data_IF_699140820675
#
_entry.id   IF_699140820675
#
_cell.length_a   1.000
_cell.length_b   1.000
_cell.length_c   1.000
_cell.angle_alpha   90.00
_cell.angle_beta   90.00
_cell.angle_gamma   90.00
#
_symmetry.space_group_name_H-M   'P 1'
#
loop_
_entity.id
_entity.type
_entity.pdbx_description
1 polymer ?
#
# COMPACT_ATOMS: atom_id res chain seq x y z
N UNK A 1 -45.45 25.11 -0.24
CA UNK A 1 -45.09 23.29 -0.33
C UNK A 1 -43.67 23.19 -1.01
N UNK A 2 -42.03 23.26 -0.37
CA UNK A 2 -41.15 22.93 -1.16
C UNK A 2 -41.58 21.63 -2.41
N UNK A 3 -41.21 21.53 -3.57
CA UNK A 3 -41.14 20.61 -4.36
C UNK A 3 -40.29 19.07 -4.00
N UNK A 4 -40.82 17.90 -4.34
CA UNK A 4 -39.89 16.97 -3.89
C UNK A 4 -38.99 16.87 -4.82
N UNK A 5 -37.54 16.36 -4.17
CA UNK A 5 -36.04 16.23 -4.37
C UNK A 5 -36.48 14.67 -4.83
N UNK A 6 -35.89 14.21 -6.40
CA UNK A 6 -35.41 12.99 -6.85
C UNK A 6 -34.10 13.03 -7.16
N UNK A 7 -33.56 11.21 -6.30
CA UNK A 7 -32.18 11.20 -6.75
C UNK A 7 -32.09 10.21 -7.86
N UNK A 8 -31.47 10.43 -8.99
CA UNK A 8 -30.95 9.79 -9.85
C UNK A 8 -29.69 9.31 -9.68
N UNK A 9 -29.22 7.77 -10.31
CA UNK A 9 -27.73 7.04 -10.20
C UNK A 9 -27.57 6.81 -12.16
N UNK A 10 -26.57 6.81 -12.34
CA UNK A 10 -26.07 6.60 -13.70
C UNK A 10 -24.79 5.47 -13.30
N UNK A 11 -24.55 4.61 -14.62
CA UNK A 11 -23.70 3.87 -14.68
C UNK A 11 -22.34 4.58 -14.37
N UNK A 12 -21.27 3.93 -14.09
CA UNK A 12 -19.75 4.55 -14.00
C UNK A 12 -19.48 4.93 -15.15
N UNK A 13 -18.89 6.00 -15.37
CA UNK A 13 -18.06 5.89 -16.89
C UNK A 13 -16.45 6.83 -16.75
N UNK A 14 -15.86 5.88 -17.12
CA UNK A 14 -14.42 6.09 -16.83
C UNK A 14 -13.88 7.56 -18.38
N UNK A 15 -13.05 8.69 -18.47
CA UNK A 15 -12.53 9.81 -19.54
C UNK A 15 -11.50 8.71 -20.11
N UNK A 16 -10.73 8.62 -20.90
CA UNK A 16 -9.62 9.06 -21.54
C UNK A 16 -8.54 9.82 -20.71
N UNK A 17 -7.56 9.20 -20.03
CA UNK A 17 -6.65 9.97 -19.42
C UNK A 17 -5.44 10.13 -20.64
N UNK A 18 -4.87 11.37 -21.17
CA UNK A 18 -4.01 11.66 -21.51
C UNK A 18 -2.60 11.43 -20.82
N UNK A 19 -3.19 11.77 -19.51
CA UNK A 19 -1.93 11.72 -18.67
C UNK A 19 -1.15 9.93 -18.63
N UNK A 20 0.36 9.79 -18.79
CA UNK A 20 0.93 8.64 -18.94
C UNK A 20 1.04 8.09 -17.15
N UNK A 21 -0.20 7.88 -17.16
CA UNK A 21 -0.64 6.97 -15.53
C UNK A 21 -0.76 5.27 -16.39
N UNK A 22 0.40 4.74 -15.95
CA UNK A 22 0.81 3.48 -15.94
C UNK A 22 -0.85 2.35 -15.35
N UNK A 23 -0.99 1.34 -16.11
CA UNK A 23 -1.43 0.35 -16.05
C UNK A 23 -1.87 0.09 -13.97
N UNK A 24 -0.72 0.11 -13.75
CA UNK A 24 -0.02 -0.16 -12.12
C UNK A 24 -1.13 1.35 -11.31
N UNK A 25 -0.78 2.11 -11.94
CA UNK A 25 -1.56 3.46 -10.94
C UNK A 25 -3.16 3.51 -11.53
N UNK A 26 -3.81 2.79 -12.49
CA UNK A 26 -5.25 2.67 -13.04
C UNK A 26 -5.91 1.29 -11.98
N UNK A 27 -4.85 0.79 -11.70
CA UNK A 27 -5.74 -0.60 -10.72
C UNK A 27 -5.32 -0.04 -9.61
N UNK A 28 -4.09 0.49 -8.89
CA UNK A 28 -4.80 0.80 -7.58
C UNK A 28 -5.74 1.92 -7.64
N UNK A 29 -5.92 2.52 -8.43
CA UNK A 29 -7.34 3.61 -8.61
C UNK A 29 -8.23 2.98 -8.61
N UNK A 30 -8.46 1.39 -8.53
CA UNK A 30 -9.99 0.86 -8.46
C UNK A 30 -10.74 0.89 -10.22
N UNK A 31 -9.75 1.66 -11.47
CA UNK A 31 -10.06 1.72 -12.72
C UNK A 31 -10.02 0.67 -13.60
N UNK A 32 -8.78 -0.15 -13.00
CA UNK A 32 -8.51 -1.40 -13.75
C UNK A 32 -9.19 -2.45 -12.83
N UNK A 33 -9.55 -3.54 -13.60
CA UNK A 33 -10.11 -4.85 -12.80
C UNK A 33 -8.78 -5.31 -11.94
N UNK A 34 -8.62 -5.57 -10.71
CA UNK A 34 -7.57 -6.43 -10.31
C UNK A 34 -7.75 -7.98 -10.62
N UNK A 35 -8.59 -8.56 -10.73
CA UNK A 35 -8.32 -9.92 -11.12
C UNK A 35 -8.27 -10.23 -12.46
N UNK A 36 -8.21 -9.05 -13.22
CA UNK A 36 -7.85 -9.34 -14.91
C UNK A 36 -6.42 -8.69 -14.95
N UNK A 37 -5.16 -8.49 -14.35
CA UNK A 37 -4.18 -8.05 -14.15
C UNK A 37 -2.93 -9.22 -14.89
N UNK A 38 -2.16 -8.68 -15.76
CA UNK A 38 -1.34 -9.46 -16.43
C UNK A 38 -0.17 -9.14 -15.58
N UNK A 39 0.25 -8.04 -15.33
CA UNK A 39 1.23 -7.88 -14.33
C UNK A 39 0.90 -7.32 -13.11
N UNK A 40 1.13 -7.84 -12.43
CA UNK A 40 0.93 -8.25 -10.81
C UNK A 40 1.90 -7.80 -10.06
N UNK A 41 3.41 -7.15 -10.38
CA UNK A 41 4.54 -6.87 -9.72
C UNK A 41 4.33 -5.56 -9.73
N UNK A 42 3.88 -4.55 -11.16
CA UNK A 42 4.30 -3.53 -10.98
C UNK A 42 3.23 -2.80 -9.56
N UNK A 43 2.05 -3.13 -10.22
CA UNK A 43 1.14 -2.09 -8.95
C UNK A 43 1.38 -2.51 -7.50
N UNK A 44 1.83 -3.82 -7.02
CA UNK A 44 2.70 -3.90 -5.87
C UNK A 44 3.74 -3.48 -5.48
N UNK A 45 4.64 -2.78 -6.55
CA UNK A 45 5.71 -2.20 -6.64
C UNK A 45 5.04 -1.03 -6.02
N UNK A 46 3.97 0.03 -6.38
CA UNK A 46 3.59 1.04 -6.07
C UNK A 46 2.65 0.98 -4.99
N UNK A 47 2.20 -0.19 -4.39
CA UNK A 47 1.96 -0.24 -3.14
C UNK A 47 3.00 0.04 -2.07
N UNK A 48 4.66 -0.90 -2.57
CA UNK A 48 5.54 -0.68 -1.78
C UNK A 48 6.23 1.08 -0.97
N UNK A 49 5.75 1.47 -2.53
CA UNK A 49 6.47 2.99 -2.20
C UNK A 49 5.29 3.85 -1.60
N UNK A 50 4.65 3.57 -1.58
CA UNK A 50 3.01 4.39 -1.04
C UNK A 50 2.73 4.01 0.16
N UNK A 51 2.92 2.60 1.11
CA UNK A 51 2.81 1.98 2.25
C UNK A 51 4.21 1.51 3.30
N UNK A 52 4.19 2.35 4.31
CA UNK A 52 5.13 1.74 4.72
C UNK A 52 5.69 0.36 5.21
N UNK A 53 6.90 -0.33 4.80
CA UNK A 53 7.04 -1.50 5.64
C UNK A 53 6.57 -2.07 6.95
N UNK A 54 6.77 -1.19 8.35
CA UNK A 54 5.93 -1.44 9.20
C UNK A 54 4.51 -1.81 9.01
N UNK A 55 3.48 -0.99 8.43
CA UNK A 55 2.43 -1.24 7.70
C UNK A 55 1.82 -2.87 7.77
N UNK A 56 3.10 -3.41 6.92
CA UNK A 56 2.80 -4.66 6.00
C UNK A 56 3.34 -5.70 7.21
N UNK A 57 4.58 -5.49 7.67
CA UNK A 57 4.76 -6.32 9.02
C UNK A 57 3.66 -6.41 9.99
N UNK A 58 3.16 -5.31 10.35
CA UNK A 58 2.39 -5.50 11.63
C UNK A 58 1.03 -6.11 11.06
N UNK A 59 0.18 -5.67 9.81
CA UNK A 59 -1.28 -6.24 9.61
C UNK A 59 -1.28 -7.44 9.06
N UNK A 60 -0.06 -7.87 8.70
CA UNK A 60 0.21 -9.52 7.92
C UNK A 60 1.02 -10.24 8.35
N UNK A 61 1.53 -9.62 9.94
CA UNK A 61 2.30 -10.70 10.79
C UNK A 61 3.41 -11.12 9.65
N UNK A 62 4.02 -10.65 9.13
CA UNK A 62 5.34 -10.41 8.23
C UNK A 62 6.60 -10.45 8.92
N UNK A 63 7.93 -11.31 8.54
CA UNK A 63 9.36 -10.65 9.05
C UNK A 63 9.37 -10.59 7.43
N UNK A 64 10.21 -9.41 7.05
CA UNK A 64 10.33 -9.08 5.89
C UNK A 64 12.00 -8.95 5.71
N UNK A 65 12.56 -9.05 5.06
CA UNK A 65 14.06 -8.90 4.74
C UNK A 65 14.81 -7.81 4.81
N UNK A 66 15.72 -7.64 5.57
CA UNK A 66 16.44 -5.96 6.09
C UNK A 66 17.94 -6.02 5.64
N UNK A 67 17.92 -5.60 4.22
CA UNK A 67 19.44 -5.53 3.41
C UNK A 67 19.61 -4.04 4.13
N UNK A 68 21.27 -3.98 3.66
CA UNK A 68 22.17 -2.91 3.88
C UNK A 68 21.76 -1.72 3.60
N UNK A 69 20.75 -1.41 2.55
CA UNK A 69 19.97 -0.11 2.34
C UNK A 69 18.84 -0.19 2.56
N UNK A 70 18.18 -1.19 3.36
CA UNK A 70 17.56 -0.54 4.00
C UNK A 70 18.05 -0.65 5.41
N UNK A 71 18.99 -0.41 5.93
CA UNK A 71 19.28 -0.08 7.36
C UNK A 71 20.03 1.22 7.31
N UNK A 72 20.33 1.28 5.78
CA UNK A 72 20.86 2.90 5.52
C UNK A 72 19.56 3.66 5.73
N UNK A 73 18.50 3.15 5.21
CA UNK A 73 17.74 4.21 4.71
C UNK A 73 17.02 4.53 6.34
N UNK A 74 17.14 3.32 7.24
CA UNK A 74 16.76 3.48 8.91
C UNK A 74 17.16 4.41 9.45
N UNK A 75 18.68 4.48 8.90
CA UNK A 75 19.71 5.17 10.14
C UNK A 75 19.65 6.66 9.73
N UNK A 76 18.72 7.06 7.75
CA UNK A 76 19.00 8.49 7.96
C UNK A 76 17.08 9.40 8.59
N UNK A 77 16.68 8.00 8.62
CA UNK A 77 15.36 8.83 9.66
C UNK A 77 15.65 10.09 10.86
N UNK A 78 17.04 9.32 11.90
CA UNK A 78 17.20 10.39 12.30
C UNK A 78 17.89 11.12 12.37
N UNK A 79 18.93 11.41 11.23
CA UNK A 79 19.95 12.57 11.04
C UNK A 79 19.76 13.19 9.80
N UNK A 80 19.09 14.71 10.05
CA UNK A 80 18.85 15.99 8.87
C UNK A 80 19.52 15.36 7.78
N UNK A 81 19.03 15.20 7.17
CA UNK A 81 19.67 14.85 5.44
C UNK A 81 20.09 16.25 4.58
N UNK A 82 21.52 16.34 4.29
CA UNK A 82 21.62 17.35 3.02
C UNK A 82 20.47 17.75 2.24
N UNK A 83 19.75 19.14 2.62
CA UNK A 83 19.18 19.02 1.57
C UNK A 83 19.57 19.23 -0.25
N UNK A 84 20.46 19.77 -0.40
CA UNK A 84 20.92 19.38 -1.86
C UNK A 84 20.83 17.99 -2.25
N UNK A 85 21.49 17.00 -1.82
CA UNK A 85 21.15 15.53 -2.33
C UNK A 85 19.75 15.04 -2.35
N UNK A 86 19.04 15.44 -1.72
CA UNK A 86 17.32 14.80 -1.83
C UNK A 86 16.38 15.29 -2.99
N UNK A 87 17.68 16.08 -3.95
CA UNK A 87 16.84 16.87 -5.10
C UNK A 87 16.74 16.05 -6.38
N UNK A 88 18.16 15.12 -6.77
CA UNK A 88 18.39 14.38 -7.41
C UNK A 88 17.64 13.20 -7.76
N UNK A 89 17.30 12.78 -6.61
CA UNK A 89 15.93 11.56 -6.89
C UNK A 89 15.47 11.69 -5.22
N UNK A 90 14.16 11.81 -4.87
CA UNK A 90 13.78 12.08 -3.64
C UNK A 90 13.96 10.53 -3.06
N UNK A 91 15.23 10.41 -2.47
CA UNK A 91 15.17 9.42 -1.77
C UNK A 91 13.69 8.45 -0.60
N UNK A 92 12.96 8.05 -0.80
CA UNK A 92 11.65 7.53 0.10
C UNK A 92 12.10 7.53 1.28
N UNK A 93 11.21 7.98 1.92
CA UNK A 93 11.28 8.36 3.73
C UNK A 93 10.69 6.24 4.10
N UNK A 94 11.37 6.28 5.04
CA UNK A 94 11.51 4.70 5.43
C UNK A 94 12.12 3.23 4.35
N UNK A 95 12.35 2.50 5.00
CA UNK A 95 13.37 1.61 4.05
C UNK A 95 12.65 0.50 3.45
N UNK A 96 13.14 0.46 2.04
CA UNK A 96 12.51 0.22 1.03
C UNK A 96 11.95 -1.51 0.88
N UNK A 97 10.79 -2.16 0.89
CA UNK A 97 10.20 -3.30 0.38
C UNK A 97 9.78 -3.25 -0.80
N UNK A 98 10.87 -4.49 -1.47
CA UNK A 98 10.83 -4.90 -3.13
C UNK A 98 9.30 -5.41 -3.20
N UNK A 99 8.66 -5.36 -4.58
CA UNK A 99 7.51 -6.34 -4.62
C UNK A 99 7.52 -7.90 -4.29
N UNK A 100 8.85 -8.23 -5.24
CA UNK A 100 9.20 -9.48 -4.95
C UNK A 100 9.49 -10.29 -3.72
N UNK A 101 9.99 -9.19 -2.64
CA UNK A 101 10.48 -9.82 -0.99
C UNK A 101 8.78 -9.46 -0.44
N UNK A 102 8.08 -8.47 -0.42
CA UNK A 102 6.35 -8.50 0.07
C UNK A 102 5.62 -9.51 -0.42
N UNK A 103 5.75 -9.84 -1.98
CA UNK A 103 4.64 -10.98 -2.45
C UNK A 103 5.20 -12.32 -1.88
N UNK A 104 6.65 -12.75 -1.75
CA UNK A 104 7.08 -14.00 -1.25
C UNK A 104 6.91 -14.08 -0.40
N UNK A 105 7.24 -13.49 1.30
CA UNK A 105 6.88 -13.16 2.37
C UNK A 105 5.79 -13.45 2.85
N UNK A 106 4.55 -12.73 1.90
CA UNK A 106 3.74 -12.53 2.04
C UNK A 106 2.52 -14.05 2.08
N UNK A 107 2.75 -14.34 0.48
CA UNK A 107 2.61 -15.89 0.09
C UNK A 107 2.90 -17.09 1.34
N UNK A 108 4.28 -16.96 1.61
CA UNK A 108 4.83 -17.61 2.44
C UNK A 108 4.49 -18.17 3.73
N UNK A 109 3.84 -17.26 4.44
CA UNK A 109 3.22 -16.50 5.24
C UNK A 109 1.69 -16.82 5.27
N UNK A 110 1.25 -17.44 4.08
CA UNK A 110 -0.21 -17.91 4.23
C UNK A 110 -0.02 -19.19 3.75
N UNK A 111 1.20 -20.05 2.93
CA UNK A 111 1.07 -21.40 2.26
C UNK A 111 0.42 -21.56 0.76
N UNK A 112 0.87 -20.28 0.55
CA UNK A 112 -0.03 -19.85 -1.19
C UNK A 112 1.45 -20.04 -1.93
N UNK A 113 1.36 -21.38 -2.74
CA UNK A 113 2.26 -22.01 -3.28
C UNK A 113 1.65 -22.57 -5.16
N UNK A 114 2.75 -22.11 -5.77
CA UNK A 114 1.83 -22.39 -7.07
C UNK A 114 2.52 -23.94 -7.34
N UNK A 115 1.74 -24.90 -8.04
CA UNK A 115 1.32 -26.07 -8.03
C UNK A 115 3.01 -26.58 -9.41
N UNK A 116 3.69 -27.42 -8.94
CA UNK A 116 4.36 -28.15 -9.64
C UNK A 116 6.14 -27.49 -9.24
N UNK A 117 6.62 -26.36 -8.65
CA UNK A 117 7.83 -25.13 -8.53
C UNK A 117 8.09 -25.20 -7.59
N UNK A 118 7.12 -25.56 -6.40
CA UNK A 118 7.69 -25.33 -5.17
C UNK A 118 7.57 -23.30 -4.77
N UNK A 119 7.46 -22.85 -5.78
CA UNK A 119 7.74 -21.30 -5.19
C UNK A 119 6.50 -20.54 -4.96
N UNK A 120 6.52 -19.31 -4.21
CA UNK A 120 5.16 -18.59 -3.58
C UNK A 120 4.17 -18.22 -5.08
N UNK A 121 2.97 -18.39 -5.05
CA UNK A 121 1.93 -17.85 -5.83
C UNK A 121 2.14 -16.02 -5.78
N UNK A 122 2.73 -15.34 -6.26
CA UNK A 122 2.78 -13.92 -6.22
C UNK A 122 1.89 -13.15 -7.00
N UNK A 123 1.30 -13.98 -8.16
CA UNK A 123 -0.44 -13.73 -8.66
C UNK A 123 -1.10 -13.35 -7.88
N UNK A 124 -1.89 -14.62 -6.82
CA UNK A 124 -2.52 -14.79 -5.82
C UNK A 124 -2.56 -13.85 -4.40
N UNK A 125 -0.81 -13.16 -3.91
CA UNK A 125 -0.84 -12.86 -2.75
C UNK A 125 -1.15 -11.80 -3.59
N UNK A 126 -0.61 -11.01 -5.19
CA UNK A 126 -0.82 -9.61 -4.95
C UNK A 126 -2.04 -9.33 -5.26
N UNK A 127 -3.05 -10.05 -5.71
CA UNK A 127 -4.51 -9.96 -5.89
C UNK A 127 -5.44 -9.49 -4.59
N UNK A 128 -4.78 -10.39 -3.25
CA UNK A 128 -5.90 -10.19 -1.99
C UNK A 128 -4.49 -8.97 -1.48
N UNK A 129 -3.29 -8.33 -2.07
CA UNK A 129 -3.15 -7.10 -1.21
C UNK A 129 -3.54 -5.89 -1.82
N UNK A 130 -3.99 -5.64 -2.49
CA UNK A 130 -4.74 -4.68 -3.72
C UNK A 130 -5.96 -4.82 -3.72
N UNK A 131 -6.82 -5.93 -3.01
CA UNK A 131 -7.98 -5.81 -2.56
C UNK A 131 -7.83 -5.28 -1.52
N UNK A 132 -7.21 -5.48 -0.26
CA UNK A 132 -6.88 -5.15 1.05
C UNK A 132 -6.52 -3.10 0.90
N UNK A 133 -5.97 -2.93 -0.36
CA UNK A 133 -5.67 -1.40 -0.59
C UNK A 133 -6.78 -0.81 -1.04
N UNK A 134 -7.41 -1.22 -2.17
CA UNK A 134 -8.82 -0.52 -2.23
C UNK A 134 -10.05 -0.13 -1.27
N UNK A 135 -10.15 -1.50 -0.24
CA UNK A 135 -10.91 -1.63 0.76
C UNK A 135 -10.45 -0.52 2.12
N UNK A 136 -9.58 -0.21 1.65
CA UNK A 136 -8.48 0.76 2.68
C UNK A 136 -8.02 -0.09 3.86
N UNK A 137 -7.57 -1.13 3.90
CA UNK A 137 -6.96 -1.88 4.85
C UNK A 137 -5.23 -1.57 4.67
N UNK A 138 -5.24 -1.26 3.48
CA UNK A 138 -3.80 -0.64 3.64
C UNK A 138 -4.16 0.80 2.97
N UNK A 139 -3.85 1.65 3.88
CA UNK A 139 -4.77 2.96 3.63
C UNK A 139 -3.13 3.85 3.30
N UNK A 140 -3.77 4.79 2.12
CA UNK A 140 -2.68 5.52 1.44
C UNK A 140 -3.66 6.87 0.95
N UNK A 141 -2.83 8.40 1.27
CA UNK A 141 -3.59 9.15 0.75
C UNK A 141 -2.54 10.23 0.31
N UNK A 142 -3.01 10.54 -1.12
CA UNK A 142 -1.80 11.59 -1.87
C UNK A 142 -1.93 13.03 -0.79
N UNK A 143 -1.23 13.66 -1.04
CA UNK A 143 -0.90 15.02 -0.78
C UNK A 143 -1.30 15.79 -1.67
N UNK A 144 -1.98 16.76 -1.48
CA UNK A 144 -2.49 18.50 -2.02
C UNK A 144 -1.54 18.31 -3.14
N UNK A 145 -2.16 18.81 -4.35
CA UNK A 145 -0.62 18.95 -5.42
C UNK A 145 -0.21 19.87 -5.23
N UNK A 146 -0.86 21.05 -5.03
CA UNK A 146 -0.54 22.52 -4.82
C UNK A 146 0.91 22.95 -3.03
N UNK A 147 0.95 21.63 -2.48
CA UNK A 147 1.94 22.28 -1.20
C UNK A 147 3.23 22.86 -1.32
N UNK A 148 3.46 23.73 -0.76
CA UNK A 148 4.81 23.61 -0.10
C UNK A 148 5.34 22.50 -0.32
N UNK A 149 7.36 22.11 0.12
CA UNK A 149 7.82 20.85 0.05
C UNK A 149 7.69 20.79 1.98
N UNK A 150 7.85 21.68 2.66
CA UNK A 150 7.95 21.40 3.80
C UNK A 150 6.71 21.21 4.34
N UNK A 151 5.29 21.65 4.07
CA UNK A 151 4.60 21.22 3.95
C UNK A 151 3.76 19.96 3.63
N UNK A 152 4.18 19.29 2.41
CA UNK A 152 4.36 18.01 1.65
C UNK A 152 5.34 17.12 2.76
N UNK A 153 6.36 17.43 3.17
CA UNK A 153 6.90 16.64 4.00
C UNK A 153 5.66 16.16 5.35
N UNK A 154 5.55 17.54 6.09
CA UNK A 154 4.28 17.27 7.00
C UNK A 154 3.40 16.12 6.69
N UNK A 155 2.73 16.46 5.77
CA UNK A 155 1.40 16.10 5.55
C UNK A 155 1.74 14.58 5.42
N UNK A 156 3.34 13.87 4.84
CA UNK A 156 3.55 12.92 4.49
C UNK A 156 3.90 11.93 5.58
N UNK A 157 4.34 12.67 6.65
CA UNK A 157 4.63 12.39 8.07
C UNK A 157 3.29 11.88 9.13
N UNK A 158 2.74 12.67 8.84
CA UNK A 158 1.15 12.85 9.25
C UNK A 158 0.89 11.43 8.74
N UNK A 159 0.42 11.47 7.34
CA UNK A 159 0.36 10.17 6.86
C UNK A 159 0.46 8.63 7.15
N UNK A 160 1.96 8.95 7.25
CA UNK A 160 2.87 7.46 7.82
C UNK A 160 2.11 7.51 9.67
N UNK A 161 2.09 8.03 10.35
CA UNK A 161 1.42 7.88 11.93
C UNK A 161 0.05 7.53 11.74
N UNK A 162 -0.83 7.87 10.63
CA UNK A 162 -2.49 7.55 10.42
C UNK A 162 -2.18 6.08 9.96
N UNK A 163 -1.30 5.70 9.06
CA UNK A 163 -1.40 4.21 8.55
C UNK A 163 -0.88 3.25 9.86
N UNK A 164 0.29 3.77 10.36
CA UNK A 164 0.71 2.69 11.68
C UNK A 164 -0.59 2.95 12.94
N UNK A 165 -1.08 3.76 12.93
CA UNK A 165 -2.07 4.05 14.01
C UNK A 165 -3.26 3.25 13.87
N UNK A 166 -3.81 2.99 12.01
CA UNK A 166 -5.13 2.51 11.98
C UNK A 166 -4.66 1.09 11.54
N UNK A 167 -3.16 0.41 11.02
CA UNK A 167 -2.88 -0.90 11.54
C UNK A 167 -3.26 -1.27 12.76
N UNK A 168 -2.54 -0.94 13.59
CA UNK A 168 -2.21 -1.40 15.32
C UNK A 168 -4.04 -1.74 15.68
N UNK A 169 -5.01 -0.60 15.13
CA UNK A 169 -6.33 -0.50 15.37
C UNK A 169 -7.17 -1.96 15.02
N UNK A 170 -6.49 -2.23 13.17
CA UNK A 170 -6.80 -2.89 12.44
C UNK A 170 -6.20 -4.86 13.11
N UNK A 171 -5.27 -4.55 13.38
CA UNK A 171 -4.61 -6.18 14.65
C UNK A 171 -5.61 -6.05 15.66
N UNK A 172 -4.96 -5.32 16.13
CA UNK A 172 -5.98 -5.70 17.55
C UNK A 172 -7.78 -5.79 17.86
N UNK A 173 -8.75 -5.20 16.60
CA UNK A 173 -9.74 -5.74 16.37
C UNK A 173 -9.63 -7.16 15.41
N UNK A 174 -8.90 -7.87 14.70
CA UNK A 174 -8.93 -9.35 13.96
C UNK A 174 -8.49 -9.52 15.23
N UNK A 175 -7.40 -9.46 16.16
CA UNK A 175 -7.02 -10.30 17.42
C UNK A 175 -8.41 -10.45 18.53
N UNK A 176 -9.16 -9.48 18.32
CA UNK A 176 -10.43 -9.27 19.65
C UNK A 176 -11.00 -10.12 18.74
N UNK A 177 -11.33 -10.48 17.46
CA UNK A 177 -12.43 -11.30 16.64
C UNK A 177 -12.12 -12.77 16.81
N UNK A 178 -11.33 -12.94 16.65
CA UNK A 178 -10.21 -14.36 16.88
C UNK A 178 -10.62 -15.09 18.26
N UNK A 179 -10.71 -14.14 19.23
CA UNK A 179 -10.73 -14.56 20.85
C UNK A 179 -12.14 -14.33 20.84
N UNK A 180 -12.50 -13.82 20.46
CA UNK A 180 -14.77 -13.90 20.40
C UNK A 180 -14.87 -15.17 19.73
N UNK A 181 -14.46 -15.48 18.40
CA UNK A 181 -14.56 -16.70 17.45
C UNK A 181 -14.31 -18.21 18.34
N UNK A 182 -13.17 -17.95 18.64
CA UNK A 182 -12.50 -19.36 19.67
C UNK A 182 -13.11 -19.50 21.14
N UNK A 183 -14.03 -18.69 21.43
CA UNK A 183 -14.86 -18.76 22.71
C UNK A 183 -16.06 -18.98 22.73
N UNK A 184 -16.65 -19.31 21.36
CA UNK A 184 -18.26 -19.58 21.09
C UNK A 184 -18.52 -20.88 20.32
#
# INVERSE_FOLDING_TARGET
GAAPLTLCDCPGLVFPSFVHTGAAEMICAGVLRINEMRDHAAPVALLCRRVPRQVFELLYTLELPVDEETLLGLRRTGEAADPARAAARPLPPSPFVTAKELLDAFCERRGFMQAGSGNPDGPRGARLLLKDYMAGKLLYCHPPPDLAPEERLAFEDEAVRTMLATAHLARKRGDREAREAAAA
#
